data_IF_075397590857
#
_entry.id   IF_075397590857
#
_cell.length_a   1.000
_cell.length_b   1.000
_cell.length_c   1.000
_cell.angle_alpha   90.00
_cell.angle_beta   90.00
_cell.angle_gamma   90.00
#
_symmetry.space_group_name_H-M   'P 1'
#
loop_
_entity.id
_entity.type
_entity.pdbx_description
1 polymer ?
#
# COMPACT_ATOMS: atom_id res chain seq x y z
N UNK A 1 20.47 9.55 -3.13
CA UNK A 1 20.71 9.26 -2.11
C UNK A 1 19.51 7.95 -2.48
N UNK A 2 20.08 7.08 -1.64
CA UNK A 2 19.51 5.77 -1.57
C UNK A 2 18.97 5.74 -0.40
N UNK A 3 18.07 6.32 0.15
CA UNK A 3 18.05 6.45 1.42
C UNK A 3 16.83 5.45 1.51
N UNK A 4 15.76 4.62 1.01
CA UNK A 4 15.16 3.42 1.01
C UNK A 4 16.15 2.30 1.50
N UNK A 5 17.50 2.31 0.78
CA UNK A 5 18.49 1.21 1.32
C UNK A 5 18.96 1.85 2.70
N UNK A 6 19.84 2.82 2.37
CA UNK A 6 20.44 2.61 3.84
C UNK A 6 20.20 2.68 4.96
N UNK A 7 18.66 3.42 5.56
CA UNK A 7 17.79 3.12 6.44
C UNK A 7 17.12 1.80 6.58
N UNK A 8 16.82 1.31 5.50
CA UNK A 8 16.21 0.12 5.51
C UNK A 8 16.97 -0.82 6.39
N UNK A 9 17.64 -1.31 6.35
CA UNK A 9 18.67 -1.90 6.60
C UNK A 9 19.10 -2.07 8.27
N UNK A 10 19.22 -0.76 8.38
CA UNK A 10 18.95 -0.39 10.10
C UNK A 10 17.73 -0.72 10.72
N UNK A 11 16.61 -0.51 10.00
CA UNK A 11 15.45 -0.61 10.63
C UNK A 11 14.68 -2.50 10.61
N UNK A 12 15.64 -2.84 9.95
CA UNK A 12 15.46 -4.34 9.71
C UNK A 12 16.01 -4.65 11.19
N UNK A 13 17.40 -4.45 11.30
CA UNK A 13 18.35 -4.60 12.67
C UNK A 13 17.41 -4.64 13.87
N UNK A 14 16.54 -3.56 13.68
CA UNK A 14 15.28 -2.92 14.78
C UNK A 14 14.52 -3.97 14.71
N UNK A 15 13.73 -3.79 13.68
CA UNK A 15 12.62 -5.09 13.70
C UNK A 15 13.10 -6.35 14.02
N UNK A 16 14.13 -6.71 13.50
CA UNK A 16 14.58 -8.29 13.90
C UNK A 16 14.07 -8.28 15.92
N UNK A 17 14.51 -7.16 16.62
CA UNK A 17 14.48 -7.35 17.90
C UNK A 17 13.24 -6.92 18.32
N UNK A 18 12.30 -5.91 17.68
CA UNK A 18 11.08 -5.21 18.17
C UNK A 18 9.76 -5.24 17.28
N UNK A 19 9.78 -5.49 15.90
CA UNK A 19 8.89 -4.94 14.99
C UNK A 19 8.39 -5.80 13.94
N UNK A 20 7.00 -5.42 13.19
CA UNK A 20 6.62 -5.97 11.82
C UNK A 20 7.73 -5.72 11.01
N UNK A 21 7.35 -6.51 9.67
CA UNK A 21 8.16 -6.15 8.62
C UNK A 21 7.07 -5.23 7.91
N UNK A 22 7.41 -4.36 7.21
CA UNK A 22 7.11 -3.26 6.26
C UNK A 22 7.19 -3.47 4.44
N UNK A 23 6.60 -3.05 4.12
CA UNK A 23 6.52 -2.86 2.44
C UNK A 23 6.53 -1.96 2.12
N UNK A 24 7.42 -1.69 1.38
CA UNK A 24 7.20 0.09 0.49
C UNK A 24 7.19 -0.42 -1.19
N UNK A 25 6.15 0.79 -1.45
CA UNK A 25 5.53 1.06 -2.52
C UNK A 25 5.55 2.27 -2.63
N UNK A 26 6.76 2.67 -4.10
CA UNK A 26 6.89 4.51 -4.12
C UNK A 26 5.74 4.69 -4.85
N UNK A 27 5.39 5.84 -5.18
CA UNK A 27 4.74 6.75 -5.89
C UNK A 27 3.66 7.23 -5.18
N UNK A 28 2.79 8.60 -5.61
CA UNK A 28 1.85 9.01 -4.74
C UNK A 28 0.50 8.32 -5.10
N UNK A 29 0.00 7.54 -4.24
CA UNK A 29 -1.27 6.88 -4.62
C UNK A 29 -2.11 7.57 -4.93
N UNK A 30 -3.08 7.58 -6.27
CA UNK A 30 -3.85 8.02 -6.52
C UNK A 30 -5.07 7.54 -5.94
N UNK A 31 -6.52 8.14 -6.01
CA UNK A 31 -8.11 7.62 -5.70
C UNK A 31 -8.57 6.85 -6.61
N UNK A 32 -8.74 5.69 -6.51
CA UNK A 32 -9.59 4.75 -7.59
C UNK A 32 -10.66 5.33 -7.63
N UNK A 33 -11.45 5.97 -6.32
CA UNK A 33 -12.92 6.21 -6.48
C UNK A 33 -13.13 7.54 -7.21
N UNK A 34 -11.95 8.47 -6.64
CA UNK A 34 -12.43 9.97 -7.75
C UNK A 34 -12.12 10.05 -9.12
N UNK A 35 -11.34 8.80 -9.62
CA UNK A 35 -10.47 9.09 -10.77
C UNK A 35 -11.14 8.41 -11.91
N UNK A 36 -12.19 7.22 -11.33
CA UNK A 36 -13.08 6.68 -12.69
C UNK A 36 -13.87 8.17 -13.46
N UNK A 37 -13.33 7.70 -14.60
CA UNK A 37 -14.49 8.37 -15.53
C UNK A 37 -15.25 7.53 -16.97
N UNK A 38 -16.57 8.11 -17.01
CA UNK A 38 -17.05 7.29 -18.38
C UNK A 38 -17.48 7.23 -19.61
N UNK A 39 -17.07 5.89 -19.93
CA UNK A 39 -16.79 6.01 -21.39
C UNK A 39 -17.84 6.26 -22.58
N UNK A 40 -18.80 6.14 -22.27
CA UNK A 40 -20.25 6.01 -22.65
C UNK A 40 -20.95 4.28 -22.49
N UNK A 41 -20.43 3.96 -22.18
CA UNK A 41 -20.88 2.20 -21.83
C UNK A 41 -20.08 1.86 -20.30
N UNK A 42 -19.57 2.23 -19.77
CA UNK A 42 -18.53 1.71 -18.21
C UNK A 42 -17.39 2.66 -17.97
N UNK A 43 -17.55 2.60 -16.73
CA UNK A 43 -16.56 3.42 -16.10
C UNK A 43 -15.29 2.39 -16.26
N UNK A 44 -14.29 3.27 -16.23
CA UNK A 44 -12.86 2.83 -16.34
C UNK A 44 -11.91 3.53 -15.38
N UNK A 45 -10.90 3.07 -14.88
CA UNK A 45 -9.91 3.88 -13.78
C UNK A 45 -9.60 5.02 -14.70
N UNK A 46 -8.94 5.95 -13.95
CA UNK A 46 -8.61 7.53 -14.24
C UNK A 46 -6.94 7.17 -14.84
N UNK A 47 -6.53 8.19 -15.85
CA UNK A 47 -5.12 7.93 -16.20
C UNK A 47 -4.10 7.73 -15.25
N UNK A 48 -4.57 8.62 -13.97
CA UNK A 48 -3.53 8.66 -12.71
C UNK A 48 -3.39 7.32 -11.98
N UNK A 49 -4.33 6.78 -12.20
CA UNK A 49 -4.41 5.44 -11.48
C UNK A 49 -3.87 4.35 -12.33
N UNK A 50 -4.47 4.35 -13.82
CA UNK A 50 -3.61 3.61 -14.57
C UNK A 50 -2.23 3.86 -14.77
N UNK A 51 -1.37 5.08 -14.66
CA UNK A 51 -0.05 5.09 -14.79
C UNK A 51 0.17 4.54 -13.69
N UNK A 52 -0.15 4.71 -12.11
CA UNK A 52 0.63 4.23 -11.32
C UNK A 52 0.52 2.78 -10.67
N UNK A 53 -0.22 2.07 -11.65
CA UNK A 53 -0.61 0.42 -11.56
C UNK A 53 0.60 0.33 -12.32
N UNK A 54 0.51 1.01 -13.69
CA UNK A 54 1.79 0.36 -14.28
C UNK A 54 3.21 0.64 -14.25
N UNK A 55 3.04 1.33 -13.18
CA UNK A 55 4.70 1.86 -12.53
C UNK A 55 4.58 1.00 -11.21
N UNK A 56 3.47 0.30 -10.64
CA UNK A 56 4.17 -0.08 -9.12
C UNK A 56 3.93 -1.76 -9.41
N UNK A 57 3.38 -2.44 -10.48
CA UNK A 57 2.84 -3.49 -10.74
C UNK A 57 4.20 -4.60 -10.33
N UNK A 58 5.03 -4.48 -11.04
CA UNK A 58 6.56 -4.99 -11.04
C UNK A 58 6.74 -5.41 -9.34
N UNK A 59 6.57 -4.04 -8.48
CA UNK A 59 6.81 -4.21 -7.30
C UNK A 59 6.06 -4.75 -6.06
N UNK A 60 4.31 -4.45 -6.92
CA UNK A 60 3.32 -5.48 -5.82
C UNK A 60 3.73 -6.67 -6.23
N UNK A 61 4.11 -7.43 -7.45
CA UNK A 61 4.36 -8.41 -7.76
C UNK A 61 5.25 -9.52 -7.06
N UNK A 62 6.36 -8.72 -7.12
CA UNK A 62 7.55 -9.03 -5.92
C UNK A 62 7.71 -9.30 -4.91
N UNK A 63 6.50 -8.88 -4.59
CA UNK A 63 6.58 -8.57 -2.53
C UNK A 63 5.24 -9.81 -2.60
N UNK A 64 4.71 -10.45 -3.39
CA UNK A 64 3.71 -11.43 -3.23
C UNK A 64 4.08 -12.52 -2.05
N UNK A 65 4.94 -13.01 -2.80
CA UNK A 65 5.42 -14.14 -1.77
C UNK A 65 5.98 -14.40 -0.36
N UNK A 66 6.58 -13.03 -0.09
CA UNK A 66 7.27 -12.30 0.57
C UNK A 66 5.98 -12.26 1.87
N UNK A 67 4.96 -11.29 1.69
CA UNK A 67 3.76 -11.14 2.20
C UNK A 67 3.09 -11.81 2.63
N UNK A 68 2.55 -13.16 2.19
CA UNK A 68 1.69 -14.21 2.10
C UNK A 68 2.66 -15.03 3.30
N UNK A 69 3.92 -15.23 2.78
CA UNK A 69 4.33 -15.68 4.29
C UNK A 69 4.67 -15.05 5.36
N UNK A 70 4.94 -13.63 5.07
CA UNK A 70 4.30 -13.42 6.71
C UNK A 70 3.01 -13.54 7.52
N UNK A 71 1.79 -13.35 6.22
CA UNK A 71 0.45 -13.39 6.46
C UNK A 71 0.68 -14.41 7.40
N UNK A 72 0.83 -15.65 6.64
CA UNK A 72 0.62 -17.15 7.31
C UNK A 72 1.05 -17.07 9.04
N UNK A 73 1.63 -16.20 9.43
CA UNK A 73 1.87 -16.09 11.16
C UNK A 73 0.37 -15.11 11.82
N UNK A 74 -0.03 -15.00 10.75
CA UNK A 74 -1.76 -14.04 11.71
C UNK A 74 -3.07 -14.69 11.84
N UNK A 75 -3.65 -14.82 12.27
CA UNK A 75 -4.88 -15.33 12.24
C UNK A 75 -5.55 -14.02 11.50
N UNK A 76 -6.75 -14.52 10.94
CA UNK A 76 -8.12 -13.02 9.37
C UNK A 76 -8.82 -13.32 10.86
N UNK A 77 -9.79 -11.84 10.79
CA UNK A 77 -8.68 -10.71 9.48
C UNK A 77 -7.35 -10.13 10.26
N UNK A 78 -6.19 -10.10 9.39
CA UNK A 78 -5.35 -9.73 10.20
C UNK A 78 -5.69 -7.66 9.76
N UNK A 79 -4.77 -7.16 10.73
CA UNK A 79 -4.60 -5.36 11.15
C UNK A 79 -3.42 -5.55 10.03
N UNK A 80 -3.55 -4.03 8.61
CA UNK A 80 -3.06 -3.82 8.28
C UNK A 80 -2.52 -2.61 8.30
N UNK A 81 -1.37 -2.01 8.72
CA UNK A 81 -1.56 -0.47 8.90
C UNK A 81 -0.90 0.10 7.61
N UNK A 82 -1.23 1.17 6.99
CA UNK A 82 -1.05 2.03 6.15
C UNK A 82 -0.83 3.93 6.43
N UNK A 83 0.46 3.59 5.82
CA UNK A 83 1.38 4.88 6.47
C UNK A 83 1.14 5.53 5.26
N UNK A 84 0.52 6.84 4.17
CA UNK A 84 0.74 7.46 3.03
C UNK A 84 1.68 8.25 3.22
N UNK A 85 2.56 8.63 2.18
CA UNK A 85 4.11 9.63 2.19
C UNK A 85 3.13 10.28 0.96
N UNK A 86 2.82 11.37 1.13
CA UNK A 86 1.50 12.35 0.52
C UNK A 86 2.86 13.03 -0.72
N UNK A 87 3.16 13.01 -2.03
CA UNK A 87 3.86 14.00 -3.27
C UNK A 87 3.37 15.37 -3.12
N UNK A 88 1.76 15.56 -2.54
CA UNK A 88 1.42 17.42 -2.82
C UNK A 88 0.63 17.28 -1.60
N UNK A 89 0.14 18.68 -1.28
CA UNK A 89 -0.60 18.69 -0.22
C UNK A 89 -1.95 19.18 -0.47
N UNK A 90 -2.47 18.69 -1.48
CA UNK A 90 -3.81 18.23 -1.54
C UNK A 90 -4.58 17.71 -0.67
N UNK A 91 -5.83 17.89 -0.58
CA UNK A 91 -6.57 17.65 0.36
C UNK A 91 -7.16 15.79 -0.21
N UNK A 92 -7.21 15.16 0.75
CA UNK A 92 -7.37 13.95 0.37
C UNK A 92 -7.89 13.06 1.66
N UNK A 93 -8.75 11.88 1.35
CA UNK A 93 -9.64 10.93 2.01
C UNK A 93 -8.59 9.62 2.50
N UNK A 94 -8.37 9.32 3.71
CA UNK A 94 -7.43 8.36 3.62
C UNK A 94 -7.86 6.97 3.11
N UNK A 95 -9.31 6.34 2.47
CA UNK A 95 -9.90 5.64 2.18
C UNK A 95 -9.82 5.45 1.13
N UNK A 96 -9.91 7.10 0.28
CA UNK A 96 -9.66 6.57 -1.43
C UNK A 96 -8.58 5.94 -1.92
N UNK A 97 -6.79 6.85 -0.97
CA UNK A 97 -5.91 6.11 -1.75
C UNK A 97 -5.64 4.76 -1.15
N UNK A 98 -6.09 4.22 0.04
CA UNK A 98 -6.34 2.69 0.63
C UNK A 98 -7.13 1.64 -0.40
N UNK A 99 -8.04 2.55 -1.03
CA UNK A 99 -9.20 1.16 -1.53
C UNK A 99 -8.33 0.77 -2.78
N UNK A 100 -7.03 1.80 -3.58
CA UNK A 100 -6.66 1.64 -4.12
C UNK A 100 -5.38 0.71 -4.22
N UNK A 101 -4.44 1.04 -3.08
CA UNK A 101 -3.67 -0.06 -2.32
C UNK A 101 -4.48 -1.22 -2.36
N UNK A 102 -5.77 -1.13 -1.44
CA UNK A 102 -6.07 -2.64 -1.57
C UNK A 102 -6.47 -3.89 -2.94
N UNK A 103 -7.34 -2.97 -3.47
CA UNK A 103 -7.30 -3.65 -4.75
C UNK A 103 -6.08 -4.24 -5.56
N UNK A 104 -5.32 -3.60 -5.37
CA UNK A 104 -3.63 -4.21 -6.49
C UNK A 104 -3.42 -5.10 -5.35
N UNK A 105 -3.69 -5.35 -3.74
CA UNK A 105 -3.03 -6.39 -3.07
C UNK A 105 -3.69 -7.56 -3.45
N UNK A 106 -5.11 -7.06 -3.89
CA UNK A 106 -5.85 -8.13 -4.20
C UNK A 106 -5.57 -8.71 -5.37
N UNK A 107 -5.13 -8.47 -6.08
CA UNK A 107 -4.77 -8.32 -7.38
C UNK A 107 -3.24 -9.21 -7.67
N UNK A 108 -2.81 -8.31 -7.00
CA UNK A 108 -1.52 -9.60 -7.06
C UNK A 108 -1.56 -10.81 -5.76
N UNK A 109 -2.46 -10.94 -5.43
CA UNK A 109 -2.31 -11.88 -4.49
C UNK A 109 -1.62 -12.14 -2.82
N UNK A 110 -1.19 -11.34 -2.47
CA UNK A 110 -1.14 -10.55 -1.38
C UNK A 110 -2.30 -11.28 -0.24
N UNK A 111 -3.24 -10.69 -0.57
CA UNK A 111 -4.71 -11.07 0.10
C UNK A 111 -5.51 -11.82 -0.61
N UNK A 112 -6.57 -12.20 0.12
CA UNK A 112 -7.38 -12.99 -0.54
C UNK A 112 -8.80 -11.90 -1.12
N UNK A 113 -9.02 -11.23 -0.47
CA UNK A 113 -9.62 -10.65 -0.45
C UNK A 113 -9.79 -9.04 0.20
N UNK A 114 -10.65 -8.28 -0.12
CA UNK A 114 -9.87 -6.77 1.05
C UNK A 114 -11.76 -6.50 2.38
N UNK A 115 -12.40 -7.48 2.16
CA UNK A 115 -13.37 -7.36 3.33
C UNK A 115 -12.98 -7.76 4.58
N UNK A 116 -14.20 -7.46 5.20
CA UNK A 116 -13.63 -7.68 6.89
C UNK A 116 -13.53 -8.84 7.65
N UNK A 117 -13.85 -10.05 6.55
CA UNK A 117 -13.17 -11.13 7.31
C UNK A 117 -11.64 -11.65 6.60
N UNK A 118 -11.10 -10.59 6.12
CA UNK A 118 -9.78 -11.00 5.85
C UNK A 118 -8.85 -9.85 6.35
N UNK A 119 -9.09 -8.58 6.13
CA UNK A 119 -8.45 -7.60 6.95
C UNK A 119 -9.04 -6.84 7.30
N UNK A 120 -8.66 -6.01 8.82
CA UNK A 120 -9.30 -4.97 9.35
C UNK A 120 -8.03 -3.40 9.07
N UNK A 121 -8.32 -2.72 8.04
CA UNK A 121 -7.13 -1.63 7.68
C UNK A 121 -7.02 -0.48 8.95
N UNK A 122 -6.21 -0.07 9.15
CA UNK A 122 -5.55 0.91 9.99
C UNK A 122 -4.66 2.20 9.40
N UNK A 123 -5.09 3.21 10.27
CA UNK A 123 -4.10 4.45 9.44
C UNK A 123 -3.35 5.15 10.72
N UNK A 124 -1.87 5.52 9.56
CA UNK A 124 -1.01 6.44 10.25
C UNK A 124 -1.47 8.03 10.05
N UNK A 125 -0.90 8.83 10.52
CA UNK A 125 -0.87 9.94 10.28
C UNK A 125 -0.06 10.24 9.19
N UNK A 126 -0.20 10.94 8.28
CA UNK A 126 0.08 10.58 6.38
C UNK A 126 1.20 11.86 6.63
N UNK A 127 2.40 11.66 5.78
CA UNK A 127 3.45 12.66 5.94
C UNK A 127 3.37 13.00 4.63
N UNK A 128 4.63 14.09 4.61
CA UNK A 128 4.51 15.19 2.99
C UNK A 128 6.04 14.79 2.49
N UNK A 129 6.21 14.23 1.55
CA UNK A 129 7.54 14.15 0.75
C UNK A 129 7.30 14.05 -0.83
N UNK A 130 7.63 15.51 -1.51
CA UNK A 130 7.40 15.64 -2.98
C UNK A 130 8.16 14.75 -3.29
N UNK A 131 9.72 14.42 -3.16
CA UNK A 131 10.55 14.04 -3.83
C UNK A 131 10.62 12.41 -3.53
N UNK A 132 9.74 12.14 -2.79
CA UNK A 132 9.84 10.74 -2.56
C UNK A 132 8.25 9.88 -2.23
N UNK A 133 7.38 10.08 -2.47
CA UNK A 133 5.97 9.66 -1.86
C UNK A 133 5.96 8.38 -2.13
N UNK A 134 4.84 7.95 -1.50
CA UNK A 134 4.76 5.99 -1.29
C UNK A 134 3.82 5.70 -0.30
N UNK A 135 3.71 4.53 0.08
CA UNK A 135 3.07 3.80 0.94
C UNK A 135 4.06 3.08 1.79
N UNK A 136 3.59 2.86 3.26
CA UNK A 136 4.55 1.70 3.62
C UNK A 136 3.57 0.85 4.03
N UNK A 137 3.55 -0.78 4.04
CA UNK A 137 2.27 -1.53 4.92
C UNK A 137 2.96 -2.60 5.46
N UNK A 138 2.18 -2.66 6.35
CA UNK A 138 2.53 -3.26 7.76
C UNK A 138 1.63 -4.32 8.00
N UNK A 139 1.95 -4.84 8.62
CA UNK A 139 1.00 -6.37 9.37
C UNK A 139 1.07 -5.79 10.41
N UNK A 140 0.00 -6.00 11.48
CA UNK A 140 -0.15 -5.45 12.98
C UNK A 140 0.18 -6.83 13.53
N UNK A 141 0.38 -7.45 14.89
CA UNK A 141 0.52 -8.34 15.63
C UNK A 141 -1.11 -7.61 16.30
N UNK A 142 -2.05 -8.91 16.80
CA UNK A 142 -3.05 -8.52 17.43
C UNK A 142 -2.84 -8.38 18.74
#
# INVERSE_FOLDING_TARGET
>A
MNYGKEWAWMDNLENNNMGNKKWWIPGNVPSSKNGRRWTGKYFIASKAVMTYRKATKDIYAEYTEEFKKELENHELPVKISFEFVRGSRHKFDYLNPAQTVQDDMVKYGWIEDDNAEFIIPAFEQYTYNKENPGVWIEILSK
#
